data_IF_416970188840
#
_entry.id   IF_416970188840
#
_cell.length_a   1.000
_cell.length_b   1.000
_cell.length_c   1.000
_cell.angle_alpha   90.00
_cell.angle_beta   90.00
_cell.angle_gamma   90.00
#
_symmetry.space_group_name_H-M   'P 1'
#
loop_
_entity.id
_entity.type
_entity.pdbx_description
1 polymer ?
#
# COMPACT_ATOMS: atom_id res chain seq x y z
N UNK A 1 -42.80 33.44 6.36
CA UNK A 1 -42.19 33.16 5.09
C UNK A 1 -43.07 33.38 3.76
N UNK A 2 -42.48 34.36 2.89
CA UNK A 2 -42.65 34.78 1.48
C UNK A 2 -42.24 33.28 0.97
N UNK A 3 -43.53 33.05 -0.34
CA UNK A 3 -43.37 31.83 -1.30
C UNK A 3 -41.45 32.13 -1.99
N UNK A 4 -41.02 33.05 -1.90
CA UNK A 4 -39.55 33.66 -2.60
C UNK A 4 -38.33 33.15 -1.67
N UNK A 5 -39.08 33.14 -0.23
CA UNK A 5 -37.65 32.80 1.11
C UNK A 5 -38.03 31.29 1.02
N UNK A 6 -38.99 30.64 0.70
CA UNK A 6 -38.56 29.50 0.71
C UNK A 6 -38.16 28.82 -0.04
N UNK A 7 -38.15 29.35 -1.55
CA UNK A 7 -37.45 29.07 -2.60
C UNK A 7 -36.13 28.91 -2.45
N UNK A 8 -35.56 29.78 -1.86
CA UNK A 8 -34.52 30.61 -1.59
C UNK A 8 -33.46 29.25 -0.40
N UNK A 9 -34.02 29.46 0.45
CA UNK A 9 -33.94 28.20 1.67
C UNK A 9 -34.09 26.52 1.18
N UNK A 10 -34.80 26.29 0.40
CA UNK A 10 -34.86 25.18 -0.55
C UNK A 10 -33.31 24.92 -1.06
N UNK A 11 -33.11 26.22 -1.92
CA UNK A 11 -32.32 26.15 -2.84
C UNK A 11 -30.83 25.35 -2.13
N UNK A 12 -30.85 26.82 -0.94
CA UNK A 12 -29.51 26.15 0.01
C UNK A 12 -29.71 25.03 0.22
N UNK A 13 -30.56 24.54 1.04
CA UNK A 13 -30.52 23.41 1.64
C UNK A 13 -30.20 22.01 0.58
N UNK A 14 -30.76 22.08 -0.81
CA UNK A 14 -30.03 21.73 -2.23
C UNK A 14 -28.68 21.04 -2.04
N UNK A 15 -28.14 22.55 -2.34
CA UNK A 15 -26.81 22.87 -2.19
C UNK A 15 -25.58 22.38 -1.14
N UNK A 16 -26.22 22.70 -0.43
CA UNK A 16 -25.60 22.21 1.31
C UNK A 16 -25.12 20.67 1.70
N UNK A 17 -26.37 20.05 1.29
CA UNK A 17 -26.63 18.63 1.13
C UNK A 17 -25.39 18.12 -0.07
N UNK A 18 -25.58 18.65 -1.14
CA UNK A 18 -25.09 18.03 -2.07
C UNK A 18 -23.70 18.47 -1.71
N UNK A 19 -23.35 19.45 -1.07
CA UNK A 19 -21.94 19.74 -1.27
C UNK A 19 -21.10 18.82 -0.05
N UNK A 20 -22.05 18.56 0.84
CA UNK A 20 -21.94 17.30 2.11
C UNK A 20 -21.25 15.90 1.53
N UNK A 21 -22.23 15.82 0.72
CA UNK A 21 -22.39 14.57 -0.31
C UNK A 21 -20.78 14.30 -1.05
N UNK A 22 -20.35 15.75 -1.57
CA UNK A 22 -18.94 15.33 -2.37
C UNK A 22 -17.92 15.53 -1.20
N UNK A 23 -18.36 16.10 -0.46
CA UNK A 23 -17.37 15.69 0.82
C UNK A 23 -16.97 14.86 1.37
N UNK A 24 -17.98 13.89 1.79
CA UNK A 24 -17.95 12.83 2.49
C UNK A 24 -17.59 11.34 0.98
N UNK A 25 -18.19 11.75 -0.05
CA UNK A 25 -17.80 10.58 -1.38
C UNK A 25 -15.57 10.87 -1.32
N UNK A 26 -15.34 11.71 -1.00
CA UNK A 26 -13.86 12.00 -1.48
C UNK A 26 -13.58 11.79 -0.27
N UNK A 27 -13.87 11.87 1.11
CA UNK A 27 -13.14 11.40 2.11
C UNK A 27 -12.93 9.89 2.02
N UNK A 28 -14.37 8.98 2.05
CA UNK A 28 -14.58 7.81 1.48
C UNK A 28 -13.51 7.08 0.74
N UNK A 29 -13.54 7.79 -0.56
CA UNK A 29 -12.10 7.14 -1.61
C UNK A 29 -11.26 7.66 -1.10
N UNK A 30 -10.71 8.75 -0.62
CA UNK A 30 -9.30 8.49 0.15
C UNK A 30 -9.00 8.21 0.81
N UNK A 31 -9.66 7.16 1.66
CA UNK A 31 -9.56 5.99 2.81
C UNK A 31 -9.32 5.16 2.11
N UNK A 32 -10.22 4.67 0.91
CA UNK A 32 -10.33 3.41 0.33
C UNK A 32 -8.60 3.04 -0.75
N UNK A 33 -8.07 4.32 -1.09
CA UNK A 33 -7.15 4.29 -1.82
C UNK A 33 -5.99 4.46 -0.99
N UNK A 34 -5.78 5.31 0.21
CA UNK A 34 -4.89 4.67 0.94
C UNK A 34 -5.07 3.59 1.77
N UNK A 35 -5.82 2.84 2.00
CA UNK A 35 -5.63 1.11 2.46
C UNK A 35 -5.48 0.70 1.04
N UNK A 36 -5.83 0.69 0.17
CA UNK A 36 -5.32 0.01 -1.12
C UNK A 36 -3.79 -0.18 -1.50
N UNK A 37 -3.20 1.49 -1.41
CA UNK A 37 -1.90 1.55 -1.81
C UNK A 37 -1.18 1.13 -0.60
N UNK A 38 -1.32 1.37 0.55
CA UNK A 38 -0.63 0.72 1.77
C UNK A 38 -0.53 -0.79 1.93
N UNK A 39 -1.39 -1.50 1.56
CA UNK A 39 -1.91 -3.08 1.46
C UNK A 39 -0.67 -3.53 0.57
N UNK A 40 -0.96 -2.96 -0.65
CA UNK A 40 -0.35 -2.95 -2.09
C UNK A 40 1.19 -3.15 -1.51
N UNK A 41 1.65 -1.93 -0.81
CA UNK A 41 3.01 -1.54 -0.61
C UNK A 41 3.79 -2.62 0.15
N UNK A 42 3.09 -2.61 1.43
CA UNK A 42 3.31 -3.65 2.71
C UNK A 42 3.48 -5.28 2.10
N UNK A 43 2.62 -5.37 1.18
CA UNK A 43 2.34 -6.74 0.59
C UNK A 43 3.70 -7.20 -0.20
N UNK A 44 4.35 -6.26 -1.11
CA UNK A 44 5.88 -6.57 -1.83
C UNK A 44 6.76 -5.85 -0.82
N UNK A 45 6.85 -5.70 -0.45
CA UNK A 45 7.95 -4.85 0.93
C UNK A 45 8.20 -6.38 1.50
N UNK A 46 6.78 -7.11 2.24
CA UNK A 46 6.90 -8.88 2.98
C UNK A 46 7.81 -9.35 2.25
N UNK A 47 6.74 -9.62 1.26
CA UNK A 47 7.10 -10.41 -0.20
C UNK A 47 8.78 -10.54 -0.44
N UNK A 48 9.22 -9.07 -0.59
CA UNK A 48 10.53 -8.73 -0.56
C UNK A 48 11.80 -8.88 0.15
N UNK A 49 11.49 -8.86 1.37
CA UNK A 49 12.22 -9.13 2.79
C UNK A 49 12.33 -10.54 3.19
N UNK A 50 10.93 -11.34 3.01
CA UNK A 50 11.02 -12.86 3.26
C UNK A 50 11.87 -13.62 1.75
N UNK A 51 11.91 -13.10 0.35
CA UNK A 51 12.75 -13.74 -0.30
C UNK A 51 14.14 -13.71 -0.02
N UNK A 52 14.26 -12.19 0.59
CA UNK A 52 15.80 -12.01 1.00
C UNK A 52 15.80 -12.90 2.18
N UNK A 53 15.65 -12.93 2.87
CA UNK A 53 15.36 -14.15 4.09
C UNK A 53 15.78 -15.34 3.91
N UNK A 54 14.52 -15.80 2.93
CA UNK A 54 15.01 -17.05 2.35
C UNK A 54 16.12 -17.69 2.07
N UNK A 55 16.76 -16.51 1.03
CA UNK A 55 18.15 -16.24 0.55
C UNK A 55 19.29 -16.70 1.21
N UNK A 56 19.56 -15.49 2.58
CA UNK A 56 20.35 -15.53 3.46
C UNK A 56 20.63 -17.15 4.19
N UNK A 57 19.13 -17.43 4.44
CA UNK A 57 18.87 -19.13 5.10
C UNK A 57 19.68 -20.06 4.33
N UNK A 58 19.05 -20.29 3.05
CA UNK A 58 19.88 -21.11 2.04
C UNK A 58 21.67 -20.63 1.69
N UNK A 59 21.75 -19.46 2.15
CA UNK A 59 23.41 -19.09 1.79
C UNK A 59 24.33 -20.11 3.33
N UNK A 60 23.39 -19.89 4.18
CA UNK A 60 23.74 -20.59 5.65
C UNK A 60 24.30 -21.74 5.35
N UNK A 61 23.05 -22.43 4.70
CA UNK A 61 22.85 -23.72 4.78
C UNK A 61 24.27 -24.39 3.79
N UNK A 62 23.97 -24.04 2.26
CA UNK A 62 25.40 -23.98 1.55
C UNK A 62 26.87 -23.65 2.28
N UNK A 63 26.76 -22.64 2.91
CA UNK A 63 28.39 -22.44 3.27
C UNK A 63 28.83 -23.46 4.49
N UNK A 64 27.67 -24.19 5.45
CA UNK A 64 27.73 -24.95 6.30
C UNK A 64 28.28 -26.85 5.40
N UNK A 65 27.55 -26.67 4.11
CA UNK A 65 27.82 -27.97 3.46
C UNK A 65 29.25 -27.41 2.66
N UNK A 66 29.89 -26.55 2.90
CA UNK A 66 31.23 -26.18 2.11
C UNK A 66 31.92 -25.77 1.15
N UNK A 67 30.14 -25.39 0.59
CA UNK A 67 30.32 -24.24 -0.63
C UNK A 67 31.12 -23.22 -0.72
N UNK A 68 31.91 -22.52 -1.54
CA UNK A 68 32.61 -21.34 -2.04
C UNK A 68 31.38 -20.23 -1.62
N UNK A 69 32.15 -18.97 -1.56
CA UNK A 69 31.33 -17.43 -1.90
C UNK A 69 30.79 -17.81 -2.94
N UNK A 70 31.74 -17.84 -4.36
CA UNK A 70 31.25 -17.66 -5.71
C UNK A 70 30.01 -18.57 -5.80
N UNK A 71 29.92 -20.06 -5.56
CA UNK A 71 29.40 -20.95 -6.16
C UNK A 71 28.18 -20.72 -5.10
N UNK A 72 28.38 -19.53 -3.38
CA UNK A 72 26.72 -19.36 -3.00
C UNK A 72 26.22 -18.23 -3.78
N UNK A 73 26.90 -17.58 -3.96
CA UNK A 73 26.66 -16.24 -5.04
C UNK A 73 25.30 -16.85 -6.25
N UNK A 74 26.16 -17.88 -6.77
CA UNK A 74 25.22 -18.30 -7.84
C UNK A 74 24.57 -18.90 -7.68
N UNK A 75 23.94 -19.58 -6.74
CA UNK A 75 22.62 -20.00 -6.42
C UNK A 75 21.49 -19.69 -5.39
N UNK A 76 21.54 -18.41 -5.02
CA UNK A 76 21.26 -17.70 -3.90
C UNK A 76 20.93 -16.52 -4.78
N UNK A 77 21.73 -15.76 -5.81
CA UNK A 77 21.28 -14.75 -6.26
C UNK A 77 21.50 -13.76 -5.01
N UNK A 78 22.65 -13.48 -4.50
CA UNK A 78 23.21 -13.22 -2.99
C UNK A 78 24.41 -12.12 -3.91
N UNK A 79 24.89 -11.37 -3.46
CA UNK A 79 26.19 -10.48 -3.80
C UNK A 79 27.16 -11.62 -3.00
N UNK A 80 27.83 -11.67 -3.06
CA UNK A 80 29.85 -12.14 -2.90
C UNK A 80 29.55 -11.10 -1.97
N UNK A 81 30.22 -11.70 -0.75
CA UNK A 81 30.64 -10.84 0.90
C UNK A 81 32.06 -11.21 0.38
N UNK A 82 32.80 -9.91 0.28
CA UNK A 82 34.30 -9.27 0.48
C UNK A 82 34.69 -9.86 1.50
#
# INVERSE_FOLDING_TARGET
>A
MSEKEKREYDTFIDYARSAWGMIDNARREGREEGMEKGMEKGMEEGKREGAHQKALEIALALKRAGLSPGQIAEVTGLPVAE
#
